data_IF_606059177794
#
_entry.id   IF_606059177794
#
_cell.length_a   1.000
_cell.length_b   1.000
_cell.length_c   1.000
_cell.angle_alpha   90.00
_cell.angle_beta   90.00
_cell.angle_gamma   90.00
#
_symmetry.space_group_name_H-M   'P 1'
#
loop_
_entity.id
_entity.type
_entity.pdbx_description
1 polymer ?
#
# COMPACT_ATOMS: atom_id res chain seq x y z
N UNK A 1 -52.69 -36.15 20.76
CA UNK A 1 -53.11 -36.93 19.41
C UNK A 1 -52.34 -36.73 18.38
N UNK A 2 -51.69 -37.38 17.42
CA UNK A 2 -51.34 -37.29 15.91
C UNK A 2 -49.92 -36.76 16.09
N UNK A 3 -49.00 -37.03 15.98
CA UNK A 3 -47.93 -37.12 15.30
C UNK A 3 -47.91 -36.75 13.66
N UNK A 4 -46.86 -35.87 13.34
CA UNK A 4 -46.74 -36.23 11.95
C UNK A 4 -45.04 -35.73 12.00
N UNK A 5 -44.40 -36.32 11.08
CA UNK A 5 -43.18 -36.50 10.44
C UNK A 5 -42.90 -35.36 9.83
N UNK A 6 -41.96 -34.43 10.36
CA UNK A 6 -40.98 -33.36 9.22
C UNK A 6 -39.53 -34.12 8.74
N UNK A 7 -40.23 -34.46 7.32
CA UNK A 7 -39.17 -35.15 6.48
C UNK A 7 -37.91 -33.55 6.36
N UNK A 8 -36.49 -34.25 6.51
CA UNK A 8 -35.69 -34.38 6.03
C UNK A 8 -35.18 -33.50 4.67
N UNK A 9 -35.73 -32.15 4.58
CA UNK A 9 -35.16 -31.37 3.35
C UNK A 9 -33.73 -31.19 3.22
N UNK A 10 -33.26 -32.09 2.43
CA UNK A 10 -32.13 -32.15 2.14
C UNK A 10 -31.52 -30.37 1.95
N UNK A 11 -31.17 -29.51 1.79
CA UNK A 11 -30.05 -29.00 1.65
C UNK A 11 -28.89 -29.51 0.26
N UNK A 12 -29.11 -29.76 -0.60
CA UNK A 12 -28.16 -30.59 -1.44
C UNK A 12 -28.54 -29.52 -2.99
N UNK A 13 -28.13 -27.94 -2.39
CA UNK A 13 -28.84 -27.10 -3.96
C UNK A 13 -27.78 -25.82 -3.89
N UNK A 14 -26.88 -25.56 -2.97
CA UNK A 14 -26.06 -24.26 -2.80
C UNK A 14 -24.71 -24.76 -3.12
N UNK A 15 -24.53 -25.15 -4.15
CA UNK A 15 -22.97 -24.83 -4.86
C UNK A 15 -22.73 -25.78 -6.01
N UNK A 16 -23.52 -24.69 -7.23
CA UNK A 16 -23.24 -24.64 -8.47
C UNK A 16 -23.02 -22.99 -8.46
N UNK A 17 -21.57 -22.69 -7.75
CA UNK A 17 -20.72 -21.79 -8.16
C UNK A 17 -21.08 -21.59 -10.09
N UNK A 18 -21.31 -21.01 -10.79
CA UNK A 18 -21.31 -20.71 -12.40
C UNK A 18 -19.55 -20.73 -12.32
N UNK A 19 -18.86 -21.53 -12.88
CA UNK A 19 -18.29 -21.99 -13.48
C UNK A 19 -18.04 -21.16 -14.64
N UNK A 20 -17.81 -19.95 -14.69
CA UNK A 20 -17.89 -19.71 -16.36
C UNK A 20 -16.39 -20.15 -16.74
N UNK A 21 -16.20 -21.40 -16.98
CA UNK A 21 -15.05 -22.12 -17.76
C UNK A 21 -14.90 -21.55 -19.20
N UNK A 22 -13.87 -20.37 -19.74
CA UNK A 22 -13.97 -20.49 -21.00
C UNK A 22 -13.91 -22.29 -21.67
N UNK A 23 -14.57 -22.68 -22.45
CA UNK A 23 -14.60 -23.62 -22.64
C UNK A 23 -12.74 -24.18 -23.64
N UNK A 24 -11.83 -23.36 -23.43
CA UNK A 24 -10.93 -23.85 -24.50
C UNK A 24 -9.53 -23.67 -23.64
N UNK A 25 -8.28 -24.40 -23.84
CA UNK A 25 -7.40 -24.89 -23.59
C UNK A 25 -6.36 -24.05 -23.89
N UNK A 26 -5.63 -22.90 -23.15
CA UNK A 26 -4.87 -22.25 -24.05
C UNK A 26 -3.82 -22.76 -24.92
N UNK A 27 -3.69 -23.77 -24.99
CA UNK A 27 -2.40 -24.81 -25.41
C UNK A 27 -3.16 -25.21 -26.60
N UNK A 28 -4.31 -25.05 -27.39
CA UNK A 28 -4.90 -24.84 -28.23
C UNK A 28 -4.50 -23.65 -29.01
N UNK A 29 -3.69 -22.27 -28.75
CA UNK A 29 -3.78 -21.56 -29.35
C UNK A 29 -2.15 -21.08 -29.62
N UNK A 30 -1.41 -22.57 -28.69
CA UNK A 30 0.31 -21.81 -29.22
C UNK A 30 0.60 -22.18 -28.11
N UNK A 31 2.17 -22.69 -27.75
CA UNK A 31 3.13 -23.03 -26.57
C UNK A 31 2.74 -21.75 -25.32
N UNK A 32 2.68 -23.01 -24.58
CA UNK A 32 2.40 -22.64 -23.04
C UNK A 32 3.49 -22.48 -22.04
N UNK A 33 3.41 -21.51 -21.33
CA UNK A 33 4.59 -21.89 -19.93
C UNK A 33 3.45 -21.04 -18.77
N UNK A 34 3.44 -22.06 -17.50
CA UNK A 34 2.79 -22.42 -16.27
C UNK A 34 3.58 -21.91 -15.19
N UNK A 35 3.68 -20.69 -14.55
CA UNK A 35 4.44 -20.34 -13.52
C UNK A 35 3.75 -20.35 -12.32
N UNK A 36 4.23 -20.74 -10.77
CA UNK A 36 3.32 -20.18 -9.54
C UNK A 36 3.38 -18.73 -9.40
N UNK A 37 2.37 -18.13 -9.09
CA UNK A 37 2.30 -16.72 -8.38
C UNK A 37 3.44 -16.82 -7.51
N UNK A 38 3.97 -15.78 -7.14
CA UNK A 38 4.77 -15.41 -5.63
C UNK A 38 3.40 -16.00 -4.69
N UNK A 39 4.04 -15.78 -3.52
CA UNK A 39 3.24 -15.68 -2.28
C UNK A 39 2.55 -14.53 -1.71
N UNK A 40 3.34 -13.30 -2.17
CA UNK A 40 3.45 -12.00 -1.49
C UNK A 40 1.75 -11.50 -2.79
N UNK A 41 2.51 -11.87 -4.30
CA UNK A 41 1.05 -11.34 -5.17
C UNK A 41 0.13 -11.91 -4.94
N UNK A 42 -0.21 -13.13 -4.53
CA UNK A 42 -1.49 -14.32 -3.90
C UNK A 42 -2.04 -13.32 -3.11
N UNK A 43 -1.28 -12.97 -1.72
CA UNK A 43 -2.04 -12.50 -0.32
C UNK A 43 -2.27 -10.97 -0.99
N UNK A 44 -1.86 -10.36 -1.88
CA UNK A 44 -2.24 -8.86 -2.18
C UNK A 44 -2.98 -8.66 -3.28
N UNK A 45 -3.40 -9.70 -3.90
CA UNK A 45 -4.16 -9.47 -4.78
C UNK A 45 -5.69 -9.65 -4.11
N UNK A 46 -5.78 -10.48 -2.96
CA UNK A 46 -7.08 -10.18 -2.43
C UNK A 46 -7.32 -8.96 -1.67
N UNK A 47 -6.60 -8.28 -1.09
CA UNK A 47 -6.81 -7.03 -0.78
C UNK A 47 -7.12 -5.89 -1.28
N UNK A 48 -6.58 -5.90 -2.44
CA UNK A 48 -5.98 -5.29 -3.62
C UNK A 48 -7.87 -5.17 -4.27
N UNK A 49 -8.31 -6.43 -5.04
CA UNK A 49 -9.29 -6.75 -5.25
C UNK A 49 -10.81 -5.92 -4.35
N UNK A 50 -10.84 -6.24 -3.61
CA UNK A 50 -11.51 -5.78 -2.18
C UNK A 50 -11.87 -4.36 -1.90
N UNK A 51 -10.31 -3.61 -2.25
CA UNK A 51 -10.24 -2.03 -1.97
C UNK A 51 -11.13 -1.45 -3.28
N UNK A 52 -10.53 -1.83 -4.38
CA UNK A 52 -11.15 -1.42 -5.63
C UNK A 52 -12.79 -1.52 -5.86
N UNK A 53 -13.25 -2.47 -5.70
CA UNK A 53 -14.61 -3.07 -5.72
C UNK A 53 -15.42 -2.43 -4.82
N UNK A 54 -14.86 -1.70 -3.18
CA UNK A 54 -15.59 -1.38 -2.12
C UNK A 54 -15.21 0.06 -2.26
N UNK A 55 -13.95 0.49 -2.11
CA UNK A 55 -13.85 1.55 -2.26
C UNK A 55 -14.28 2.92 -3.20
N UNK A 56 -14.93 3.84 -3.14
CA UNK A 56 -14.89 4.81 -4.77
C UNK A 56 -14.03 5.51 -4.40
N UNK A 57 -12.97 4.98 -5.43
CA UNK A 57 -11.79 5.73 -6.25
C UNK A 57 -11.56 6.79 -6.64
N UNK A 58 -11.33 8.27 -6.61
CA UNK A 58 -11.16 9.22 -7.41
C UNK A 58 -9.67 9.76 -6.78
N UNK A 59 -8.72 9.94 -8.47
CA UNK A 59 -7.68 10.34 -8.65
C UNK A 59 -7.57 11.86 -8.98
N UNK A 60 -6.74 12.94 -7.88
CA UNK A 60 -6.48 14.05 -8.70
C UNK A 60 -5.05 13.96 -8.85
N UNK A 61 -5.01 14.62 -10.14
CA UNK A 61 -3.52 15.27 -10.39
C UNK A 61 -3.15 16.40 -10.52
N UNK A 62 -1.66 16.64 -10.03
CA UNK A 62 -1.39 18.30 -9.60
C UNK A 62 0.45 18.01 -9.73
N UNK A 63 0.63 19.04 -10.20
CA UNK A 63 1.97 19.45 -10.22
C UNK A 63 2.65 20.48 -8.93
N UNK A 64 3.70 20.22 -8.69
CA UNK A 64 4.49 21.39 -7.68
C UNK A 64 6.12 21.66 -8.35
N UNK A 65 6.57 23.05 -8.19
CA UNK A 65 7.32 23.24 -8.31
C UNK A 65 8.61 22.62 -7.19
N UNK A 66 9.56 21.72 -6.89
CA UNK A 66 10.40 21.52 -6.31
C UNK A 66 12.15 21.86 -6.63
N UNK A 67 12.23 23.23 -7.03
CA UNK A 67 13.59 23.46 -7.37
C UNK A 67 14.31 23.87 -6.59
N UNK A 68 13.65 24.38 -5.42
CA UNK A 68 14.42 25.06 -4.01
C UNK A 68 14.47 24.18 -3.32
N UNK A 69 13.62 23.24 -3.26
CA UNK A 69 13.47 21.71 -2.26
C UNK A 69 14.92 20.94 -2.79
N UNK A 70 15.09 20.66 -4.24
CA UNK A 70 16.09 20.07 -4.51
C UNK A 70 17.87 21.15 -4.56
N UNK A 71 17.93 22.30 -4.54
CA UNK A 71 18.88 23.04 -4.54
C UNK A 71 19.16 22.70 -2.66
N UNK A 72 18.30 22.42 -2.06
CA UNK A 72 18.56 22.66 -0.31
C UNK A 72 19.17 21.11 -0.31
N UNK A 73 18.29 19.94 -0.83
CA UNK A 73 18.48 18.93 -0.32
C UNK A 73 19.82 18.39 -0.93
N UNK A 74 20.68 19.08 -2.21
CA UNK A 74 22.12 18.90 -2.65
C UNK A 74 22.84 19.48 -2.52
N UNK A 75 22.91 20.83 -1.45
CA UNK A 75 23.19 21.24 -0.44
C UNK A 75 23.84 20.88 0.97
N UNK A 76 22.75 19.82 0.84
CA UNK A 76 22.80 19.37 1.98
C UNK A 76 24.42 18.83 2.69
N UNK A 77 25.23 18.53 3.84
CA UNK A 77 26.51 18.00 3.94
C UNK A 77 26.45 17.70 5.04
N UNK A 78 27.54 16.40 5.77
CA UNK A 78 27.31 16.59 7.30
C UNK A 78 28.58 17.41 7.90
N UNK A 79 27.65 17.68 8.80
CA UNK A 79 28.84 18.86 9.85
C UNK A 79 30.18 18.17 10.28
N UNK A 80 30.41 17.22 10.08
CA UNK A 80 31.55 16.48 10.56
C UNK A 80 32.56 16.33 9.99
N UNK A 81 32.05 15.62 9.01
CA UNK A 81 32.83 14.73 7.77
C UNK A 81 32.90 15.47 6.34
N UNK A 82 31.97 16.56 6.30
CA UNK A 82 32.10 17.56 5.07
C UNK A 82 31.19 16.70 3.69
N UNK A 83 31.00 15.54 3.83
CA UNK A 83 30.47 14.51 3.01
C UNK A 83 29.24 14.81 2.71
N UNK A 84 28.58 15.04 1.33
CA UNK A 84 27.49 14.98 1.10
C UNK A 84 26.00 13.96 1.53
N UNK A 85 25.24 14.35 2.07
CA UNK A 85 24.16 13.62 2.46
C UNK A 85 23.56 12.96 1.53
N UNK A 86 23.21 11.49 1.37
CA UNK A 86 22.44 11.00 0.35
C UNK A 86 21.29 10.97 1.22
N UNK A 87 20.08 12.19 0.97
CA UNK A 87 18.89 11.70 1.34
C UNK A 87 17.81 12.02 -0.06
N UNK A 88 17.09 11.49 0.12
CA UNK A 88 15.99 11.39 -1.03
C UNK A 88 14.95 12.29 -1.31
N UNK A 89 14.42 13.02 -2.16
CA UNK A 89 13.16 13.48 -2.54
C UNK A 89 12.12 12.82 -1.60
N UNK A 90 11.80 11.88 -1.21
CA UNK A 90 10.85 10.78 -0.85
C UNK A 90 11.00 11.42 0.76
N UNK A 91 12.34 11.38 1.36
CA UNK A 91 11.52 12.01 2.78
C UNK A 91 11.67 13.28 3.20
N UNK A 92 11.69 13.92 2.06
CA UNK A 92 10.66 15.70 2.22
C UNK A 92 8.96 15.18 1.94
N UNK A 93 9.08 14.73 0.94
CA UNK A 93 7.88 14.15 0.89
C UNK A 93 6.57 13.59 1.92
N UNK A 94 7.87 12.66 2.72
CA UNK A 94 7.13 12.00 4.04
C UNK A 94 6.84 12.95 5.15
N UNK A 95 7.69 13.87 5.21
CA UNK A 95 7.57 15.14 6.62
C UNK A 95 6.32 16.07 5.93
N UNK A 96 6.76 16.31 4.73
CA UNK A 96 5.36 17.45 4.46
C UNK A 96 4.04 16.89 4.30
N UNK A 97 4.16 15.44 3.96
CA UNK A 97 2.33 14.89 3.91
C UNK A 97 2.26 14.76 5.37
N UNK A 98 2.96 14.46 6.51
CA UNK A 98 2.88 14.51 7.83
C UNK A 98 2.28 15.68 8.28
N UNK A 99 3.09 16.79 7.85
CA UNK A 99 1.91 18.05 8.41
C UNK A 99 0.73 18.69 7.75
N UNK A 100 0.92 18.16 6.27
CA UNK A 100 -0.59 17.97 5.82
C UNK A 100 -1.56 17.23 6.40
N UNK A 101 -1.28 16.44 6.91
CA UNK A 101 -2.28 15.03 7.93
C UNK A 101 -2.77 15.68 9.05
N UNK A 102 -1.64 16.59 9.35
CA UNK A 102 -1.90 17.21 10.94
C UNK A 102 -2.69 18.65 10.44
N UNK A 103 -2.68 19.13 9.46
CA UNK A 103 -3.63 20.05 8.90
C UNK A 103 -5.08 20.31 8.58
N UNK A 104 -5.00 18.77 8.16
CA UNK A 104 -6.44 18.04 7.26
C UNK A 104 -6.51 16.81 8.01
N UNK A 105 -7.06 16.79 9.50
CA UNK A 105 -6.93 15.42 10.06
C UNK A 105 -8.36 14.37 9.48
N UNK A 106 -9.19 14.62 8.55
CA UNK A 106 -10.29 14.10 7.89
C UNK A 106 -9.42 12.79 7.03
N UNK A 107 -7.83 13.56 6.56
CA UNK A 107 -7.20 12.34 5.55
C UNK A 107 -6.07 11.36 6.30
N UNK A 108 -6.71 11.81 7.94
CA UNK A 108 -6.16 10.42 8.76
C UNK A 108 -6.90 10.02 9.60
N UNK A 109 -8.11 9.33 8.98
CA UNK A 109 -8.98 8.70 9.32
C UNK A 109 -9.49 7.63 8.55
N UNK A 110 -10.29 6.80 9.14
CA UNK A 110 -11.15 5.69 8.49
C UNK A 110 -12.09 5.58 8.84
N UNK A 111 -12.94 4.62 8.18
CA UNK A 111 -14.35 4.68 7.89
C UNK A 111 -14.46 3.07 7.73
N UNK A 112 -14.41 2.69 8.77
CA UNK A 112 -14.58 0.88 8.98
C UNK A 112 -16.10 0.50 9.09
N UNK A 113 -17.13 0.86 9.45
CA UNK A 113 -17.92 0.42 9.43
C UNK A 113 -19.05 1.54 9.10
N UNK A 114 -19.46 1.66 7.79
CA UNK A 114 -20.57 3.09 6.89
C UNK A 114 -21.69 2.75 7.98
N UNK A 115 -22.21 1.75 7.96
CA UNK A 115 -23.81 1.42 8.63
C UNK A 115 -23.92 2.04 10.46
N UNK A 116 -22.73 2.16 10.93
CA UNK A 116 -22.58 2.79 12.37
C UNK A 116 -22.26 4.34 12.40
N UNK A 117 -22.11 4.64 11.33
CA UNK A 117 -21.70 6.32 10.87
C UNK A 117 -20.59 6.55 11.69
N UNK A 118 -19.83 6.07 12.15
CA UNK A 118 -18.66 6.29 12.51
C UNK A 118 -17.50 6.78 12.20
N UNK A 119 -16.53 7.67 11.97
CA UNK A 119 -15.19 7.62 11.69
C UNK A 119 -14.16 7.70 12.76
N UNK A 120 -13.16 6.92 12.28
CA UNK A 120 -12.16 7.00 13.19
C UNK A 120 -10.83 7.73 12.73
N UNK A 121 -10.83 8.49 13.55
CA UNK A 121 -9.54 9.85 13.78
C UNK A 121 -8.29 9.20 14.22
N UNK A 122 -7.44 8.82 13.46
CA UNK A 122 -6.13 8.53 13.76
C UNK A 122 -5.26 10.20 14.54
N UNK A 123 -4.54 9.43 16.23
CA UNK A 123 -3.87 10.61 16.52
C UNK A 123 -2.06 10.25 16.01
N UNK A 124 -1.79 8.87 15.24
CA UNK A 124 -0.75 8.79 14.91
C UNK A 124 -0.67 8.78 13.64
N UNK A 125 0.91 8.99 13.47
CA UNK A 125 1.38 9.34 11.82
C UNK A 125 1.66 7.86 11.01
N UNK A 126 1.97 6.83 10.88
CA UNK A 126 2.46 5.92 10.26
C UNK A 126 1.98 6.02 8.77
N UNK A 127 3.43 6.38 8.18
CA UNK A 127 3.38 6.23 6.61
C UNK A 127 3.81 5.11 5.72
N UNK A 128 2.61 4.62 4.93
CA UNK A 128 3.09 3.66 4.30
C UNK A 128 4.10 4.40 3.34
N UNK A 129 5.21 3.23 2.83
CA UNK A 129 5.99 3.74 1.36
C UNK A 129 5.94 2.36 0.78
N UNK A 130 5.41 2.24 -0.21
CA UNK A 130 5.46 1.54 -1.57
C UNK A 130 6.65 0.90 -2.01
N UNK A 131 7.15 -0.45 -1.82
CA UNK A 131 8.52 -0.87 -1.86
C UNK A 131 8.32 -2.06 -3.08
N UNK A 132 8.88 -1.84 -4.02
CA UNK A 132 8.86 -2.25 -5.68
C UNK A 132 9.65 -3.98 -5.18
N UNK A 133 9.71 -5.09 -5.06
CA UNK A 133 10.68 -6.02 -4.97
C UNK A 133 10.64 -7.25 -5.71
N UNK A 134 11.55 -8.45 -6.02
CA UNK A 134 11.43 -9.50 -6.90
C UNK A 134 10.62 -10.55 -6.27
N UNK A 135 10.06 -9.70 -4.84
CA UNK A 135 9.04 -10.64 -4.25
C UNK A 135 7.50 -10.65 -4.07
N UNK A 136 7.21 -8.99 -5.08
CA UNK A 136 6.12 -8.08 -5.51
C UNK A 136 6.08 -7.29 -4.03
N UNK A 137 5.07 -6.39 -4.72
CA UNK A 137 4.90 -4.85 -4.08
C UNK A 137 4.90 -5.43 -2.18
N UNK A 138 5.59 -4.66 -1.24
CA UNK A 138 5.26 -4.36 -0.08
C UNK A 138 5.23 -2.88 0.54
N UNK A 139 4.65 -2.61 1.15
CA UNK A 139 3.87 -1.07 1.59
C UNK A 139 4.60 -1.44 3.43
N UNK A 140 5.58 -1.35 4.01
CA UNK A 140 6.01 -0.86 5.00
C UNK A 140 5.51 0.39 5.31
N UNK A 141 5.40 0.53 6.96
CA UNK A 141 5.01 1.78 7.74
C UNK A 141 6.54 2.18 8.46
N UNK A 142 6.54 3.47 8.08
CA UNK A 142 7.69 4.54 9.08
C UNK A 142 6.69 5.16 9.74
N UNK A 143 7.14 4.95 10.84
CA UNK A 143 6.34 4.52 12.16
C UNK A 143 6.78 6.16 12.73
N UNK A 144 5.74 7.10 13.81
CA UNK A 144 5.50 8.39 14.27
C UNK A 144 6.97 9.29 14.01
N UNK A 145 6.05 9.44 11.93
CA UNK A 145 6.98 10.32 11.32
C UNK A 145 7.12 11.66 12.10
N UNK A 146 5.96 11.81 12.66
CA UNK A 146 5.65 13.44 13.32
C UNK A 146 6.57 13.87 14.06
N UNK A 147 7.57 12.71 15.09
CA UNK A 147 8.80 12.82 15.83
C UNK A 147 9.86 13.04 15.15
N UNK A 148 9.89 12.75 14.02
CA UNK A 148 11.25 12.39 13.07
C UNK A 148 11.79 13.34 12.64
N UNK A 149 13.11 13.89 12.43
CA UNK A 149 13.36 14.95 11.23
C UNK A 149 13.63 13.53 9.81
N UNK A 150 14.41 14.83 8.79
CA UNK A 150 14.67 14.36 7.75
C UNK A 150 15.24 13.22 7.17
N UNK A 151 16.88 13.38 7.92
CA UNK A 151 17.96 12.89 8.22
C UNK A 151 17.47 11.13 8.63
N UNK A 152 16.77 11.08 9.75
CA UNK A 152 16.30 9.89 10.50
C UNK A 152 15.35 9.28 9.55
N UNK A 153 14.10 9.95 9.12
CA UNK A 153 13.15 9.66 7.86
C UNK A 153 14.01 8.74 6.81
N UNK A 154 14.93 9.62 6.02
CA UNK A 154 15.96 9.24 4.92
C UNK A 154 16.63 7.63 5.23
N UNK A 155 17.16 7.79 6.55
CA UNK A 155 18.13 6.30 7.20
C UNK A 155 17.25 5.39 7.20
N UNK A 156 15.42 5.57 7.61
CA UNK A 156 14.97 4.55 8.17
C UNK A 156 14.00 3.98 7.14
N UNK A 157 13.81 4.64 5.56
CA UNK A 157 13.79 4.66 4.74
C UNK A 157 14.27 3.81 3.40
N UNK A 158 16.14 3.98 3.93
CA UNK A 158 16.99 2.92 3.16
C UNK A 158 16.86 1.43 4.07
N UNK A 159 16.62 1.34 5.44
CA UNK A 159 16.62 0.62 6.15
C UNK A 159 15.37 -0.16 5.84
N UNK A 160 14.04 -0.47 5.45
CA UNK A 160 12.63 -0.58 5.55
C UNK A 160 12.87 -1.33 4.42
N UNK A 161 13.55 -0.58 3.22
CA UNK A 161 13.70 -0.75 1.80
C UNK A 161 14.35 -2.02 1.89
N UNK A 162 15.45 -2.36 2.03
CA UNK A 162 16.18 -3.36 2.28
C UNK A 162 16.04 -4.75 2.77
N UNK A 163 14.98 -4.21 3.74
CA UNK A 163 14.84 -5.01 4.78
C UNK A 163 13.52 -5.85 3.97
N UNK A 164 12.47 -4.96 3.08
CA UNK A 164 12.01 -5.70 2.18
C UNK A 164 12.12 -6.56 1.17
N UNK A 165 13.45 -5.93 0.52
CA UNK A 165 14.05 -6.93 -0.70
C UNK A 165 14.49 -8.05 -0.35
N UNK A 166 15.11 -8.30 0.86
CA UNK A 166 15.08 -9.17 1.42
C UNK A 166 14.68 -10.53 2.76
N UNK A 167 12.73 -10.05 2.31
CA UNK A 167 12.14 -10.46 3.13
C UNK A 167 12.66 -10.60 4.79
N UNK A 168 13.51 -9.80 5.30
CA UNK A 168 13.77 -9.62 6.48
C UNK A 168 12.52 -8.53 7.24
N UNK A 169 11.73 -7.97 6.72
CA UNK A 169 10.79 -7.08 7.50
C UNK A 169 9.62 -7.47 8.39
N UNK A 170 9.75 -7.20 9.57
CA UNK A 170 8.87 -7.51 10.60
C UNK A 170 6.97 -7.21 10.03
N UNK A 171 6.55 -8.59 10.19
CA UNK A 171 4.85 -8.56 9.77
C UNK A 171 4.51 -7.28 10.04
N UNK A 172 4.41 -6.88 11.52
CA UNK A 172 3.65 -5.88 12.34
C UNK A 172 4.33 -4.72 11.55
N UNK A 173 5.32 -4.54 10.65
CA UNK A 173 5.24 -3.09 10.11
C UNK A 173 4.95 -2.74 8.71
N UNK A 174 3.99 -3.93 8.43
CA UNK A 174 3.25 -3.89 7.14
C UNK A 174 1.18 -3.46 7.85
N UNK A 175 1.44 -3.14 8.86
CA UNK A 175 0.07 -2.96 9.34
C UNK A 175 -0.26 -1.21 10.34
N UNK A 176 -1.55 -1.00 10.06
CA UNK A 176 -1.52 -0.03 10.61
C UNK A 176 -1.00 1.17 10.40
N UNK A 177 -1.34 1.48 9.20
CA UNK A 177 -0.92 2.87 8.36
C UNK A 177 -1.74 4.25 8.32
N UNK A 178 -1.37 5.19 8.53
CA UNK A 178 -1.93 6.55 8.31
C UNK A 178 -2.38 6.72 6.83
N UNK A 179 -1.31 7.00 5.95
CA UNK A 179 -1.58 7.21 4.22
C UNK A 179 -0.19 6.39 3.62
N UNK A 180 -0.42 6.15 2.46
CA UNK A 180 0.63 5.56 1.98
C UNK A 180 1.35 6.37 0.69
N UNK A 181 2.58 6.42 0.34
CA UNK A 181 3.09 6.89 -0.71
C UNK A 181 3.69 6.01 -2.04
N UNK A 182 3.43 6.23 -2.67
CA UNK A 182 3.94 5.44 -3.78
C UNK A 182 4.75 6.26 -4.79
N UNK A 183 6.26 5.85 -4.92
CA UNK A 183 6.98 6.36 -5.64
C UNK A 183 7.51 6.02 -6.88
N UNK A 184 7.11 6.65 -7.97
CA UNK A 184 7.52 6.10 -9.75
C UNK A 184 9.18 6.74 -9.98
N UNK A 185 9.68 7.51 -9.50
CA UNK A 185 10.82 8.17 -9.16
C UNK A 185 11.86 7.43 -9.73
N UNK A 186 12.27 5.84 -9.59
CA UNK A 186 12.83 4.60 -10.34
C UNK A 186 12.28 3.67 -11.41
N UNK A 187 10.96 4.25 -11.50
CA UNK A 187 10.84 3.32 -12.41
C UNK A 187 10.48 4.19 -14.06
N UNK A 188 9.54 5.50 -13.73
CA UNK A 188 9.41 5.90 -14.49
C UNK A 188 7.56 6.43 -14.82
N UNK A 189 6.92 7.26 -15.86
CA UNK A 189 5.91 7.73 -16.12
C UNK A 189 5.54 8.88 -15.34
N UNK A 190 4.16 9.32 -15.99
CA UNK A 190 3.31 10.67 -15.49
C UNK A 190 2.32 10.83 -14.59
N UNK A 191 1.38 9.20 -14.77
CA UNK A 191 0.25 9.32 -13.90
C UNK A 191 0.19 7.67 -13.96
N UNK A 192 -0.45 7.97 -13.05
CA UNK A 192 -1.00 6.06 -12.22
C UNK A 192 -2.29 6.47 -11.38
N UNK A 193 -3.15 5.39 -11.39
CA UNK A 193 -4.00 5.46 -10.81
C UNK A 193 -3.67 4.39 -8.70
N UNK A 194 -3.29 4.87 -7.97
CA UNK A 194 -3.22 4.08 -6.67
C UNK A 194 -4.30 3.62 -6.59
N UNK A 195 -4.36 2.03 -6.31
CA UNK A 195 -5.62 1.54 -5.49
C UNK A 195 -4.85 1.53 -3.92
N UNK A 196 -6.36 2.26 -2.77
CA UNK A 196 -6.43 2.99 -1.45
C UNK A 196 -6.67 0.67 -0.89
#
# INVERSE_FOLDING_TARGET
FVSTNSSQIKDSNLKKEEKNELEYAHSEFGEIEIKDIPRVKKLSSKYLVNSWSKIPHVTNHDEADITEMEEFRSSLTDVYTGEKKKITPLAFIVKALTISLKKFPSFNSSIDEIDNGKMTYKKYYHIGIAVDTPHGLMVPKLRNVNNKNISLIAKELKKISDECKNLKIDKKELFGGSMTITSLGGIGGSFFTPII
#
